data_IF_351290817895
#
_entry.id   IF_351290817895
#
_cell.length_a   1.000
_cell.length_b   1.000
_cell.length_c   1.000
_cell.angle_alpha   90.00
_cell.angle_beta   90.00
_cell.angle_gamma   90.00
#
_symmetry.space_group_name_H-M   'P 1'
#
loop_
_entity.id
_entity.type
_entity.pdbx_description
1 polymer ?
#
# COMPACT_ATOMS: atom_id res chain seq x y z
N UNK A 1 7.20 5.66 -9.15
CA UNK A 1 7.93 5.51 -8.03
C UNK A 1 7.30 4.50 -7.05
N UNK A 2 7.98 4.04 -6.11
CA UNK A 2 7.68 3.06 -4.99
C UNK A 2 7.34 4.42 -3.35
N UNK A 3 6.27 4.38 -2.93
CA UNK A 3 5.56 4.91 -1.52
C UNK A 3 5.75 3.52 -0.69
N UNK A 4 6.32 4.18 0.55
CA UNK A 4 6.07 3.34 1.45
C UNK A 4 4.75 3.80 2.59
N UNK A 5 4.00 3.09 3.17
CA UNK A 5 3.14 3.01 4.12
C UNK A 5 3.14 2.35 5.10
N UNK A 6 2.96 3.49 6.25
CA UNK A 6 2.91 2.94 7.83
C UNK A 6 1.47 3.06 7.78
N UNK A 7 0.66 2.03 8.60
CA UNK A 7 -0.50 1.65 9.04
C UNK A 7 -0.28 1.76 10.36
N UNK A 8 -1.32 2.54 11.07
CA UNK A 8 -1.29 2.40 12.58
C UNK A 8 -3.12 2.19 12.73
N UNK A 9 -3.40 0.76 12.87
CA UNK A 9 -4.77 0.33 12.64
C UNK A 9 -5.40 0.40 14.02
N UNK A 10 -6.73 1.46 13.79
CA UNK A 10 -7.57 1.40 14.80
C UNK A 10 -8.64 0.36 15.25
N UNK A 11 -8.71 0.27 13.77
CA UNK A 11 -10.00 -1.15 13.95
C UNK A 11 -9.61 -2.32 13.19
N UNK A 12 -9.29 -3.15 13.36
CA UNK A 12 -8.11 -4.60 12.70
C UNK A 12 -9.80 -5.29 11.69
N UNK A 13 -10.84 -5.28 12.39
CA UNK A 13 -11.98 -5.72 11.75
C UNK A 13 -11.95 -5.34 10.35
N UNK A 14 -11.93 -3.67 10.23
CA UNK A 14 -12.42 -3.23 9.41
C UNK A 14 -11.74 -2.62 8.45
N UNK A 15 -10.08 -3.05 8.76
CA UNK A 15 -8.43 -2.64 8.27
C UNK A 15 -9.07 -3.77 7.18
N UNK A 16 -8.74 -4.69 7.85
CA UNK A 16 -8.96 -6.17 7.13
C UNK A 16 -10.25 -6.67 6.24
N UNK A 17 -11.23 -6.19 5.99
CA UNK A 17 -12.29 -5.98 5.34
C UNK A 17 -12.61 -4.90 3.99
N UNK A 18 -11.95 -3.70 4.67
CA UNK A 18 -11.39 -2.55 3.44
C UNK A 18 -10.35 -3.23 3.05
N UNK A 19 -9.24 -3.34 3.56
CA UNK A 19 -8.19 -3.85 2.70
C UNK A 19 -8.09 -4.72 1.83
N UNK A 20 -9.13 -5.96 1.71
CA UNK A 20 -9.07 -6.47 0.76
C UNK A 20 -9.44 -5.69 -0.80
N UNK A 21 -9.93 -4.54 -0.71
CA UNK A 21 -10.67 -3.85 -1.95
C UNK A 21 -9.16 -2.96 -2.14
N UNK A 22 -8.25 -3.26 -1.39
CA UNK A 22 -6.72 -2.40 -2.04
C UNK A 22 -6.24 -3.48 -2.52
N UNK A 23 -6.32 -4.81 -2.22
CA UNK A 23 -5.89 -5.76 -2.90
C UNK A 23 -6.40 -5.88 -4.75
N UNK A 24 -7.52 -5.72 -4.70
CA UNK A 24 -8.13 -5.66 -5.98
C UNK A 24 -7.97 -4.73 -6.98
N UNK A 25 -7.06 -5.63 -8.07
CA UNK A 25 -6.00 -4.05 -9.09
C UNK A 25 -7.99 -3.44 -9.86
N UNK A 26 -8.69 -4.44 -9.96
CA UNK A 26 -9.97 -3.48 -10.45
C UNK A 26 -10.48 -2.79 -9.58
N UNK A 27 -10.01 -2.23 -8.71
CA UNK A 27 -10.35 -0.99 -7.90
C UNK A 27 -9.23 0.06 -7.73
N UNK A 28 -8.01 0.05 -8.02
CA UNK A 28 -7.18 0.85 -7.75
C UNK A 28 -7.03 1.94 -9.29
N UNK A 29 -6.91 3.04 -8.83
CA UNK A 29 -6.72 3.68 -10.32
C UNK A 29 -6.18 3.42 -11.20
N UNK A 30 -5.76 3.51 -12.35
CA UNK A 30 -4.65 3.52 -13.15
C UNK A 30 -3.01 3.40 -12.70
N UNK A 31 -2.33 2.43 -13.04
CA UNK A 31 -0.56 2.70 -12.54
C UNK A 31 -0.62 2.45 -10.80
N UNK A 32 -1.83 2.64 -10.25
CA UNK A 32 -1.95 2.52 -8.54
C UNK A 32 -1.63 0.96 -8.92
N UNK A 33 -0.52 0.44 -8.10
CA UNK A 33 0.19 -0.59 -7.78
C UNK A 33 0.58 -1.59 -6.63
N UNK A 34 -0.44 -2.22 -5.77
CA UNK A 34 0.31 -2.51 -4.04
C UNK A 34 0.98 -3.83 -4.98
N UNK A 35 2.37 -3.64 -3.67
CA UNK A 35 3.56 -5.02 -4.30
C UNK A 35 4.09 -5.56 -3.12
N UNK A 36 3.15 -4.78 -1.95
CA UNK A 36 3.72 -5.69 -0.55
C UNK A 36 2.88 -5.04 0.58
N UNK A 37 2.42 -6.31 1.47
CA UNK A 37 1.56 -5.83 2.78
C UNK A 37 2.05 -6.74 3.69
N UNK A 38 2.30 -6.07 5.18
CA UNK A 38 2.97 -6.93 5.97
C UNK A 38 2.43 -6.56 7.29
N UNK A 39 1.12 -7.00 7.70
CA UNK A 39 0.66 -6.65 8.79
C UNK A 39 1.45 -6.84 10.09
N UNK A 40 1.51 -6.23 10.66
CA UNK A 40 1.87 -7.03 12.96
C UNK A 40 0.66 -8.22 13.05
N UNK A 41 1.61 -8.73 14.09
CA UNK A 41 0.37 -10.09 14.67
C UNK A 41 -0.45 -9.63 15.21
N UNK A 42 -0.65 -8.96 15.88
CA UNK A 42 -1.45 -8.52 16.72
C UNK A 42 -2.41 -7.44 16.06
N UNK A 43 -2.21 -7.06 14.52
CA UNK A 43 -2.47 -6.51 13.73
C UNK A 43 -2.96 -4.84 14.39
N UNK A 44 -2.09 -4.19 15.45
CA UNK A 44 -2.06 -2.50 15.85
C UNK A 44 -1.44 -1.74 14.82
N UNK A 45 -0.03 -2.36 13.57
CA UNK A 45 0.16 -2.04 12.96
C UNK A 45 0.59 -2.75 11.62
N UNK A 46 0.64 -2.05 10.18
CA UNK A 46 1.05 -2.75 9.34
C UNK A 46 2.02 -1.88 8.38
N UNK A 47 2.47 -2.12 7.28
CA UNK A 47 3.55 -1.74 6.33
C UNK A 47 3.03 -2.33 5.09
N UNK A 48 3.29 -1.18 4.37
CA UNK A 48 3.06 -1.55 2.03
C UNK A 48 3.88 -0.99 1.97
N UNK A 49 3.94 -1.11 0.55
CA UNK A 49 4.66 -0.71 -0.45
C UNK A 49 3.81 -0.69 -1.45
N UNK A 50 3.90 0.32 -2.35
CA UNK A 50 3.46 0.46 -3.45
C UNK A 50 3.80 1.25 -4.50
N UNK A 51 3.43 1.13 -5.87
CA UNK A 51 3.59 1.89 -7.09
C UNK A 51 2.74 2.69 -7.48
N UNK A 52 3.25 3.76 -7.88
CA UNK A 52 2.43 5.06 -8.66
C UNK A 52 3.05 5.80 -9.23
N UNK A 53 2.38 6.73 -9.95
CA UNK A 53 3.13 7.71 -10.66
C UNK A 53 3.06 9.26 -9.67
N UNK A 54 2.34 9.04 -8.88
CA UNK A 54 2.75 10.18 -7.74
C UNK A 54 2.12 9.81 -6.04
N UNK A 55 3.13 10.19 -5.36
CA UNK A 55 2.77 9.89 -3.90
C UNK A 55 1.39 10.62 -3.29
N UNK A 56 0.73 11.42 -4.19
CA UNK A 56 -0.69 11.90 -3.66
C UNK A 56 -1.77 11.25 -4.31
N UNK A 57 -1.48 10.34 -5.32
CA UNK A 57 -2.48 9.47 -6.04
C UNK A 57 -2.32 8.04 -4.91
N UNK A 58 -1.30 7.64 -4.46
CA UNK A 58 -1.20 6.56 -3.74
C UNK A 58 -1.82 7.08 -2.42
N UNK A 59 -1.67 8.29 -2.12
CA UNK A 59 -2.30 8.24 -0.41
C UNK A 59 -3.57 8.61 -0.78
N UNK A 60 -4.49 9.34 -2.04
CA UNK A 60 -5.87 9.33 -1.83
C UNK A 60 -6.34 8.10 -1.68
N UNK A 61 -6.17 6.88 -2.55
CA UNK A 61 -6.81 5.71 -2.84
C UNK A 61 -7.17 4.63 -1.48
N UNK A 62 -5.79 5.17 -0.90
CA UNK A 62 -5.68 4.18 0.24
C UNK A 62 -6.35 5.08 1.75
N UNK A 63 -6.43 5.72 1.55
CA UNK A 63 -7.36 6.68 2.58
C UNK A 63 -8.55 6.89 2.83
N UNK A 64 -8.81 7.02 1.01
CA UNK A 64 -10.43 6.78 1.20
C UNK A 64 -11.07 5.64 0.95
N UNK A 65 -9.98 4.06 0.67
CA UNK A 65 -10.50 3.24 1.06
C UNK A 65 -10.69 2.73 2.24
N UNK A 66 -9.70 3.20 3.33
CA UNK A 66 -9.03 2.45 4.82
C UNK A 66 -10.12 3.77 5.64
N UNK A 67 -10.42 4.63 5.07
CA UNK A 67 -11.09 5.50 6.11
C UNK A 67 -10.57 6.07 7.43
N UNK A 68 -11.48 5.44 8.89
CA UNK A 68 -10.75 5.62 10.07
C UNK A 68 -10.51 4.35 10.20
N UNK A 69 -10.25 3.35 9.57
CA UNK A 69 -9.55 2.36 10.26
C UNK A 69 -8.06 2.10 10.27
N UNK A 70 -7.54 2.89 10.09
CA UNK A 70 -6.36 3.15 10.41
C UNK A 70 -5.88 4.80 9.80
N UNK A 71 -4.50 4.92 10.69
CA UNK A 71 -3.84 6.49 10.30
C UNK A 71 -2.75 5.80 9.59
N UNK A 72 -2.76 6.58 8.42
CA UNK A 72 -1.92 6.24 7.37
C UNK A 72 -0.67 7.06 7.42
N UNK A 73 1.09 6.84 7.08
CA UNK A 73 1.95 7.62 6.74
C UNK A 73 2.19 7.26 5.66
N UNK A 74 2.89 8.18 4.74
CA UNK A 74 3.36 8.14 3.66
C UNK A 74 4.91 8.74 3.54
N UNK A 75 5.85 7.95 2.68
CA UNK A 75 7.28 8.55 2.20
C UNK A 75 7.29 8.03 0.79
N UNK A 76 7.55 8.60 -0.01
CA UNK A 76 8.81 7.89 -1.57
C UNK A 76 9.76 7.61 -0.75
N UNK A 77 9.87 5.72 -1.74
CA UNK A 77 11.14 5.37 -1.23
C UNK A 77 12.09 5.82 -2.81
N UNK A 78 13.45 5.92 -1.73
CA UNK A 78 14.98 6.15 -2.63
C UNK A 78 15.03 5.15 -2.84
N UNK A 79 14.94 4.20 -4.13
CA UNK A 79 15.17 3.25 -4.67
C UNK A 79 16.73 2.89 -5.11
N UNK A 80 17.51 4.06 -4.87
CA UNK A 80 18.98 4.01 -5.23
C UNK A 80 19.49 3.43 -3.72
N UNK A 81 18.99 3.39 -2.79
CA UNK A 81 19.19 2.68 -1.35
C UNK A 81 18.90 1.84 -0.86
N UNK A 82 17.02 1.66 -1.27
CA UNK A 82 16.33 0.56 -0.94
C UNK A 82 17.13 -0.79 -0.89
N UNK A 83 16.60 -1.66 -0.31
CA UNK A 83 17.04 -3.12 -0.17
C UNK A 83 15.67 -4.17 -0.31
N UNK A 84 15.70 -5.15 -0.85
CA UNK A 84 14.76 -6.00 -0.58
C UNK A 84 13.43 -5.30 -1.31
N UNK A 85 13.55 -4.38 -1.89
CA UNK A 85 12.03 -3.95 -2.58
C UNK A 85 11.32 -4.77 -3.67
N UNK A 86 10.02 -5.54 -3.58
CA UNK A 86 9.42 -6.18 -4.53
C UNK A 86 10.12 -6.03 -5.85
N UNK A 87 10.53 -6.61 -6.79
CA UNK A 87 10.19 -6.48 -8.02
C UNK A 87 9.14 -6.09 -8.79
N UNK A 88 8.84 -5.32 -9.82
CA UNK A 88 8.16 -5.02 -10.31
C UNK A 88 7.53 -6.52 -11.70
N UNK A 89 6.38 -6.87 -11.64
CA UNK A 89 6.00 -8.05 -12.15
C UNK A 89 6.71 -8.31 -13.33
N UNK A 90 7.40 -9.58 -14.01
CA UNK A 90 7.85 -9.40 -15.10
C UNK A 90 6.79 -9.35 -16.44
N UNK A 91 7.77 -8.68 -17.34
CA UNK A 91 6.91 -8.41 -18.53
C UNK A 91 6.64 -9.81 -18.91
N UNK A 92 6.25 -10.00 -19.36
CA UNK A 92 5.77 -11.27 -19.17
C UNK A 92 6.39 -11.98 -20.31
N UNK A 93 7.17 -12.00 -20.20
CA UNK A 93 7.09 -12.14 -20.14
C UNK A 93 7.58 -12.34 -20.63
N UNK A 94 8.28 -12.25 -20.20
CA UNK A 94 8.70 -12.15 -21.40
C UNK A 94 9.18 -12.58 -22.01
#
# INVERSE_FOLDING_TARGET
>A
MYVAVLHRINDPEAMLSRGDRLGDPSSAPPGVVPRQFCPSKDLSAATCVWEGDSLDAVREYIDSTLGDASENTYFEIDTEHAQGLPEPAPMEAS
#
